data_IF_081731211597
#
_entry.id   IF_081731211597
#
_cell.length_a   1.000
_cell.length_b   1.000
_cell.length_c   1.000
_cell.angle_alpha   90.00
_cell.angle_beta   90.00
_cell.angle_gamma   90.00
#
_symmetry.space_group_name_H-M   'P 1'
#
loop_
_entity.id
_entity.type
_entity.pdbx_description
1 polymer ?
#
# COMPACT_ATOMS: atom_id res chain seq x y z
N UNK A 1 39.61 26.79 16.89
CA UNK A 1 38.15 26.63 16.14
C UNK A 1 37.78 25.50 15.10
N UNK A 2 37.75 24.82 14.92
CA UNK A 2 36.94 23.32 14.47
C UNK A 2 35.91 23.50 13.24
N UNK A 3 35.66 24.34 12.30
CA UNK A 3 34.19 23.67 11.38
C UNK A 3 33.84 22.91 11.21
N UNK A 4 33.00 21.64 11.76
CA UNK A 4 32.48 20.86 11.18
C UNK A 4 31.91 21.11 10.05
N UNK A 5 32.53 20.77 8.98
CA UNK A 5 31.84 20.74 7.46
C UNK A 5 30.53 19.39 8.08
N UNK A 6 29.58 20.31 7.67
CA UNK A 6 28.40 18.77 6.87
C UNK A 6 27.85 19.02 6.04
N UNK A 7 28.94 17.92 5.69
CA UNK A 7 28.18 17.53 4.22
C UNK A 7 26.90 17.12 3.60
N UNK A 8 26.64 16.91 4.38
CA UNK A 8 24.71 16.51 4.35
C UNK A 8 23.93 17.47 4.75
N UNK A 9 22.88 17.19 4.65
CA UNK A 9 21.20 18.29 4.69
C UNK A 9 20.98 17.82 6.17
N UNK A 10 20.49 18.64 7.28
CA UNK A 10 20.19 18.72 8.21
C UNK A 10 19.02 17.75 8.17
N UNK A 11 18.03 17.40 7.79
CA UNK A 11 16.89 15.92 7.07
C UNK A 11 17.78 14.87 7.08
N UNK A 12 19.20 14.78 6.40
CA UNK A 12 19.46 13.47 6.75
C UNK A 12 20.52 13.15 7.49
N UNK A 13 21.29 14.28 8.75
CA UNK A 13 21.47 14.26 10.03
C UNK A 13 20.77 14.27 10.65
N UNK A 14 19.52 14.56 11.02
CA UNK A 14 18.89 14.44 12.11
C UNK A 14 18.08 13.52 12.28
N UNK A 15 17.97 12.36 12.98
CA UNK A 15 17.67 11.15 13.35
C UNK A 15 15.81 11.32 13.25
N UNK A 16 15.40 11.48 12.07
CA UNK A 16 13.77 11.91 12.07
C UNK A 16 13.15 10.75 12.55
N UNK A 17 13.51 10.11 11.79
CA UNK A 17 13.09 8.39 12.86
C UNK A 17 12.96 7.99 13.98
N UNK A 18 11.77 8.51 13.86
CA UNK A 18 11.09 8.26 15.85
C UNK A 18 11.61 6.46 16.40
N UNK A 19 12.32 5.49 15.46
CA UNK A 19 12.83 4.54 16.04
C UNK A 19 13.22 4.01 17.21
N UNK A 20 14.28 5.02 18.19
CA UNK A 20 14.10 5.05 19.17
C UNK A 20 12.80 5.72 20.35
N UNK A 21 11.65 5.97 19.53
CA UNK A 21 10.66 6.66 20.58
C UNK A 21 9.82 4.87 20.59
N UNK A 22 9.16 5.05 22.14
CA UNK A 22 8.48 3.88 23.04
C UNK A 22 7.59 3.51 22.17
N UNK A 23 6.77 3.98 21.52
CA UNK A 23 6.15 3.49 20.47
C UNK A 23 6.33 2.31 19.50
N UNK A 24 7.60 2.81 19.19
CA UNK A 24 8.16 1.44 17.80
C UNK A 24 8.25 0.15 18.79
N UNK A 25 8.54 0.21 20.45
CA UNK A 25 8.97 -1.21 21.28
C UNK A 25 8.02 -1.90 20.93
N UNK A 26 6.51 -1.90 20.75
CA UNK A 26 5.47 -2.92 19.91
C UNK A 26 6.00 -4.03 18.98
N UNK A 27 6.14 -2.81 17.83
CA UNK A 27 6.33 -3.54 16.75
C UNK A 27 7.32 -4.17 16.75
N UNK A 28 9.20 -3.56 17.47
CA UNK A 28 9.74 -4.51 17.38
C UNK A 28 9.95 -5.90 18.21
N UNK A 29 9.25 -6.05 19.06
CA UNK A 29 9.11 -7.11 19.88
C UNK A 29 7.82 -7.65 19.33
N UNK A 30 7.17 -7.55 18.37
CA UNK A 30 6.41 -7.96 17.40
C UNK A 30 6.87 -8.94 16.17
N UNK A 31 8.18 -8.01 15.85
CA UNK A 31 9.48 -8.92 14.47
C UNK A 31 10.41 -9.79 15.38
N UNK A 32 10.45 -9.46 16.48
CA UNK A 32 11.14 -10.86 17.21
C UNK A 32 10.31 -12.31 17.30
N UNK A 33 9.29 -12.41 17.64
CA UNK A 33 8.58 -12.98 17.98
C UNK A 33 7.06 -13.16 17.46
N UNK A 34 6.58 -13.12 16.33
CA UNK A 34 5.86 -12.93 15.86
C UNK A 34 4.31 -14.27 16.22
N UNK A 35 3.28 -13.89 16.03
CA UNK A 35 2.53 -15.53 16.31
C UNK A 35 2.56 -15.78 15.21
N UNK A 36 2.37 -17.31 14.91
CA UNK A 36 1.61 -18.47 13.95
C UNK A 36 1.11 -19.87 14.59
N UNK A 37 -0.05 -19.75 14.02
CA UNK A 37 -1.25 -21.13 14.33
C UNK A 37 -0.24 -22.18 14.77
N UNK A 38 1.17 -22.58 14.09
CA UNK A 38 1.51 -23.80 14.03
C UNK A 38 3.10 -23.68 14.86
N UNK A 39 3.55 -22.78 14.44
CA UNK A 39 5.08 -22.42 14.32
C UNK A 39 5.06 -21.82 16.25
N UNK A 40 4.59 -20.86 16.55
CA UNK A 40 4.75 -20.31 17.89
C UNK A 40 3.22 -19.63 18.08
N UNK A 41 2.50 -20.37 18.33
CA UNK A 41 1.41 -20.23 19.67
C UNK A 41 0.91 -19.09 20.57
N UNK A 42 2.65 -18.79 20.93
CA UNK A 42 2.21 -18.37 21.76
C UNK A 42 2.89 -16.85 21.54
N UNK A 43 3.56 -16.47 20.01
CA UNK A 43 3.24 -15.19 19.50
C UNK A 43 3.25 -14.02 19.78
N UNK A 44 3.25 -12.52 19.91
CA UNK A 44 2.91 -11.68 19.69
C UNK A 44 1.30 -11.93 18.52
N UNK A 45 0.23 -11.09 18.44
CA UNK A 45 -0.51 -11.27 17.34
C UNK A 45 -0.78 -9.79 17.28
N UNK A 46 -0.56 -9.29 15.93
CA UNK A 46 -0.42 -8.41 15.05
C UNK A 46 -1.96 -7.61 14.89
N UNK A 47 -1.90 -6.25 15.70
CA UNK A 47 -3.21 -5.81 15.93
C UNK A 47 -2.96 -4.52 15.77
N UNK A 48 -2.02 -3.78 15.60
CA UNK A 48 -1.34 -2.73 15.32
C UNK A 48 -1.65 -1.82 13.63
N UNK A 49 -2.00 -3.19 12.87
CA UNK A 49 -1.87 -2.44 11.62
C UNK A 49 -3.11 -2.34 11.01
N UNK A 50 -3.64 -1.27 10.40
CA UNK A 50 -4.75 -0.94 9.74
C UNK A 50 -4.94 -1.94 8.05
N UNK A 51 -4.88 -3.06 8.27
CA UNK A 51 -5.34 -3.97 7.09
C UNK A 51 -6.42 -4.39 6.98
N UNK A 52 -7.18 -4.81 5.80
CA UNK A 52 -8.51 -5.48 5.50
C UNK A 52 -7.73 -6.69 4.15
N UNK A 53 -7.17 -7.98 5.18
CA UNK A 53 -7.05 -8.77 4.53
C UNK A 53 -8.69 -9.85 4.24
N UNK A 54 -9.82 -9.14 4.57
CA UNK A 54 -10.95 -10.43 4.62
C UNK A 54 -11.69 -9.97 2.71
N UNK A 55 -10.96 -9.23 1.91
CA UNK A 55 -11.67 -8.75 0.34
C UNK A 55 -10.79 -9.51 -0.78
N UNK A 56 -9.29 -10.10 -0.29
CA UNK A 56 -9.05 -10.79 -1.15
C UNK A 56 -9.55 -11.86 -1.85
N UNK A 57 -10.16 -12.81 -1.41
CA UNK A 57 -10.63 -13.72 -1.94
C UNK A 57 -11.64 -13.09 -2.96
N UNK A 58 -12.38 -11.96 -3.30
CA UNK A 58 -12.81 -11.64 -4.60
C UNK A 58 -11.84 -10.78 -5.45
N UNK A 59 -10.95 -10.47 -5.30
CA UNK A 59 -9.94 -9.79 -5.93
C UNK A 59 -9.10 -11.04 -7.08
N UNK A 60 -9.10 -11.86 -5.94
CA UNK A 60 -8.34 -13.26 -6.64
C UNK A 60 -8.90 -13.98 -7.52
N UNK A 61 -10.46 -13.72 -7.24
CA UNK A 61 -11.32 -14.48 -8.39
C UNK A 61 -12.12 -13.54 -9.11
N UNK A 62 -11.83 -12.58 -9.56
CA UNK A 62 -11.98 -11.36 -10.51
C UNK A 62 -10.66 -11.55 -11.38
N UNK A 63 -8.96 -11.73 -10.90
CA UNK A 63 -7.88 -12.27 -11.78
C UNK A 63 -7.80 -13.10 -12.32
N UNK A 64 -8.71 -14.30 -11.86
CA UNK A 64 -8.27 -15.51 -12.50
C UNK A 64 -9.00 -15.86 -13.58
N UNK A 65 -10.60 -14.87 -13.30
CA UNK A 65 -11.35 -14.62 -14.56
C UNK A 65 -11.12 -13.42 -15.42
N UNK A 66 -10.10 -12.51 -15.52
CA UNK A 66 -9.68 -11.41 -16.24
C UNK A 66 -8.26 -11.29 -16.62
N UNK A 67 -7.50 -12.41 -17.11
CA UNK A 67 -6.39 -12.66 -17.48
C UNK A 67 -5.32 -11.51 -17.84
N UNK A 68 -6.35 -11.13 -18.77
CA UNK A 68 -5.52 -9.94 -19.83
C UNK A 68 -5.07 -8.64 -18.96
N UNK A 69 -6.06 -8.57 -17.91
CA UNK A 69 -5.33 -7.10 -17.09
C UNK A 69 -4.09 -7.40 -16.26
N UNK A 70 -3.96 -8.58 -15.90
CA UNK A 70 -2.85 -8.88 -14.97
C UNK A 70 -1.58 -8.96 -16.44
N UNK A 71 -1.66 -9.48 -17.47
CA UNK A 71 -1.21 -9.95 -18.66
C UNK A 71 -0.88 -8.82 -19.65
N UNK A 72 -0.94 -7.91 -18.99
CA UNK A 72 -0.92 -6.27 -19.45
C UNK A 72 -1.17 -6.43 -21.08
N UNK A 73 -2.32 -6.70 -21.51
CA UNK A 73 -3.13 -6.66 -22.77
C UNK A 73 -3.99 -5.88 -22.70
N UNK A 74 -4.60 -5.34 -23.91
CA UNK A 74 -5.84 -4.67 -24.01
C UNK A 74 -6.63 -4.95 -25.56
N UNK A 75 -7.87 -5.82 -25.47
CA UNK A 75 -7.84 -6.35 -26.70
C UNK A 75 -7.54 -7.13 -27.41
N UNK A 76 -6.21 -8.64 -26.92
CA UNK A 76 -5.54 -9.21 -27.46
C UNK A 76 -4.52 -8.70 -27.66
N UNK A 77 -3.86 -6.92 -27.41
CA UNK A 77 -2.48 -6.54 -27.52
C UNK A 77 -1.98 -6.70 -26.34
N UNK A 78 -0.79 -6.14 -26.70
CA UNK A 78 0.09 -6.16 -25.48
C UNK A 78 0.39 -4.16 -25.62
N UNK A 79 0.09 -4.01 -24.68
CA UNK A 79 0.21 -2.81 -23.89
C UNK A 79 1.14 -2.64 -23.15
N UNK A 80 2.22 -3.27 -22.63
CA UNK A 80 3.12 -3.53 -22.12
C UNK A 80 4.38 -1.95 -22.24
N UNK A 81 4.49 -1.85 -23.50
CA UNK A 81 5.27 -0.70 -24.27
C UNK A 81 5.10 0.66 -23.41
N UNK A 82 3.57 0.84 -23.80
CA UNK A 82 2.89 2.36 -23.78
C UNK A 82 2.90 2.02 -22.26
N UNK A 83 2.28 1.27 -21.39
CA UNK A 83 2.46 1.44 -20.21
C UNK A 83 4.00 1.70 -19.06
N UNK A 84 5.01 1.21 -19.94
CA UNK A 84 6.29 1.25 -18.82
C UNK A 84 6.92 2.82 -19.30
N UNK A 85 6.29 3.04 -20.64
CA UNK A 85 6.81 4.36 -21.06
C UNK A 85 6.04 6.02 -20.07
N UNK A 86 4.85 5.00 -19.66
CA UNK A 86 3.86 6.49 -19.56
C UNK A 86 4.43 7.04 -18.21
N UNK A 87 4.65 8.48 -18.24
CA UNK A 87 5.27 9.65 -17.34
C UNK A 87 4.31 10.63 -16.86
N UNK A 88 3.11 10.74 -17.26
CA UNK A 88 2.41 11.83 -17.36
C UNK A 88 2.09 11.62 -16.02
N UNK A 89 2.37 12.44 -15.41
CA UNK A 89 1.99 13.45 -13.76
C UNK A 89 0.79 13.19 -13.45
N UNK A 90 -0.06 13.74 -14.40
CA UNK A 90 -1.97 13.38 -14.46
C UNK A 90 -1.90 11.94 -14.21
N UNK A 91 -1.47 10.97 -14.55
CA UNK A 91 -1.79 9.46 -14.26
C UNK A 91 -2.75 8.88 -15.65
N UNK A 92 -3.12 7.80 -15.78
CA UNK A 92 -3.66 7.61 -16.49
C UNK A 92 -5.16 7.49 -16.84
N UNK A 93 -5.86 8.23 -17.93
CA UNK A 93 -7.06 8.62 -18.29
C UNK A 93 -8.09 7.38 -17.93
N UNK A 94 -8.19 6.31 -18.13
CA UNK A 94 -9.07 5.06 -17.98
C UNK A 94 -8.86 5.10 -16.87
N UNK A 95 -8.21 5.08 -15.53
CA UNK A 95 -7.76 4.83 -14.14
C UNK A 95 -8.56 6.06 -13.14
N UNK A 96 -8.58 7.15 -13.86
CA UNK A 96 -9.05 8.53 -13.19
C UNK A 96 -10.56 8.38 -13.67
N UNK A 97 -11.11 8.09 -14.67
CA UNK A 97 -12.84 7.40 -15.10
C UNK A 97 -13.18 6.87 -13.83
N UNK A 98 -12.61 5.72 -13.53
CA UNK A 98 -13.04 4.59 -12.75
C UNK A 98 -13.69 5.17 -11.30
N UNK A 99 -12.51 6.01 -10.51
CA UNK A 99 -11.91 6.49 -9.57
C UNK A 99 -13.60 7.06 -9.04
N UNK A 100 -14.17 7.94 -9.58
CA UNK A 100 -15.12 8.64 -9.07
C UNK A 100 -16.88 7.66 -9.23
N UNK A 101 -16.39 6.37 -10.19
CA UNK A 101 -16.98 5.10 -10.43
C UNK A 101 -17.47 4.58 -9.36
N UNK A 102 -16.31 3.90 -9.07
CA UNK A 102 -16.36 3.12 -7.49
C UNK A 102 -16.48 4.03 -6.53
N UNK A 103 -15.85 5.08 -5.93
CA UNK A 103 -16.55 6.42 -4.76
C UNK A 103 -17.96 6.50 -4.73
N UNK A 104 -18.45 6.78 -5.41
CA UNK A 104 -20.00 7.11 -5.55
C UNK A 104 -20.79 6.43 -4.69
N UNK A 105 -20.46 4.87 -5.21
CA UNK A 105 -21.49 3.70 -5.01
C UNK A 105 -21.12 3.77 -3.39
N UNK A 106 -19.79 3.70 -3.23
CA UNK A 106 -19.29 3.37 -1.60
C UNK A 106 -19.72 4.49 -1.06
N UNK A 107 -19.92 5.98 -1.37
CA UNK A 107 -20.25 6.97 -0.49
C UNK A 107 -22.04 6.69 -0.07
N UNK A 108 -22.44 6.04 -1.20
CA UNK A 108 -24.02 5.69 -1.43
C UNK A 108 -24.51 4.61 -0.18
N UNK A 109 -23.68 3.62 -0.27
CA UNK A 109 -23.90 2.56 0.70
C UNK A 109 -23.67 3.29 1.99
N UNK A 110 -22.57 4.22 2.36
CA UNK A 110 -22.45 4.54 3.88
C UNK A 110 -23.08 5.47 4.11
N UNK A 111 -24.02 5.58 3.79
CA UNK A 111 -24.71 7.11 4.25
C UNK A 111 -23.59 8.67 4.31
N UNK A 112 -22.89 8.58 3.81
CA UNK A 112 -22.00 9.69 3.53
C UNK A 112 -22.16 11.02 2.91
N UNK A 113 -23.28 10.16 1.96
CA UNK A 113 -23.86 11.38 1.46
C UNK A 113 -24.88 11.55 0.94
N UNK A 114 -25.75 12.29 2.01
CA UNK A 114 -27.83 12.62 1.84
C UNK A 114 -27.70 13.52 1.06
N UNK A 115 -27.26 14.20 0.01
CA UNK A 115 -28.30 14.92 0.05
C UNK A 115 -29.02 15.10 -1.78
#
# INVERSE_FOLDING_TARGET
>A
MHTKMRLLSRKATCNTHGQDSSYFLGWQEYEKNPYDEVKNPTGIIQMGLAENQLSFDLLESWLANNPDAAGFKKGGQSIFRELALFQDYHGLPDFKKVGPLLFFPVMKRSNILRW
#
